data_IF_275851733151
#
_entry.id   IF_275851733151
#
_cell.length_a   1.000
_cell.length_b   1.000
_cell.length_c   1.000
_cell.angle_alpha   90.00
_cell.angle_beta   90.00
_cell.angle_gamma   90.00
#
_symmetry.space_group_name_H-M   'P 1'
#
loop_
_entity.id
_entity.type
_entity.pdbx_description
1 polymer ?
#
# COMPACT_ATOMS: atom_id res chain seq x y z
N UNK A 1 50.54 21.82 17.44
CA UNK A 1 48.95 21.05 17.63
C UNK A 1 49.21 20.59 19.28
N UNK A 2 48.74 20.53 19.90
CA UNK A 2 48.57 20.61 21.22
C UNK A 2 47.97 18.87 21.28
N UNK A 3 48.83 17.71 22.17
CA UNK A 3 48.34 16.27 21.83
C UNK A 3 47.11 16.25 23.06
N UNK A 4 46.74 17.22 23.98
CA UNK A 4 45.57 16.82 24.98
C UNK A 4 44.44 17.02 23.74
N UNK A 5 44.44 18.15 23.39
CA UNK A 5 43.13 18.17 22.38
C UNK A 5 42.69 17.03 21.22
N UNK A 6 43.52 16.43 21.20
CA UNK A 6 43.56 14.79 20.38
C UNK A 6 43.02 13.83 21.23
N UNK A 7 43.45 13.61 22.79
CA UNK A 7 42.89 12.75 23.54
C UNK A 7 41.11 13.37 24.05
N UNK A 8 40.85 14.18 24.08
CA UNK A 8 39.61 15.07 24.41
C UNK A 8 38.73 14.43 23.03
N UNK A 9 38.98 14.85 21.95
CA UNK A 9 37.90 14.35 20.88
C UNK A 9 37.94 13.01 20.83
N UNK A 10 38.77 11.94 21.21
CA UNK A 10 38.90 10.80 20.52
C UNK A 10 37.70 9.78 21.61
N UNK A 11 38.34 10.53 23.12
CA UNK A 11 37.38 10.12 24.51
C UNK A 11 35.48 10.46 23.71
N UNK A 12 35.86 11.92 23.44
CA UNK A 12 34.00 12.52 23.42
C UNK A 12 33.82 11.65 21.83
N UNK A 13 34.65 10.62 20.80
CA UNK A 13 34.14 10.07 20.18
C UNK A 13 33.82 8.55 20.16
N UNK A 14 34.44 8.22 21.38
CA UNK A 14 33.98 7.03 22.09
C UNK A 14 33.28 6.62 22.94
N UNK A 15 32.40 7.76 23.60
CA UNK A 15 31.15 7.86 24.56
C UNK A 15 30.43 8.37 23.98
N UNK A 16 30.27 8.61 22.33
CA UNK A 16 28.98 9.10 22.08
C UNK A 16 28.12 7.68 21.40
N UNK A 17 26.63 7.89 21.65
CA UNK A 17 26.18 6.84 21.22
C UNK A 17 26.49 6.34 19.74
N UNK A 18 26.93 5.51 19.36
CA UNK A 18 26.52 5.27 17.69
C UNK A 18 24.74 5.50 17.00
N UNK A 19 24.91 6.25 16.62
CA UNK A 19 23.61 6.65 15.85
C UNK A 19 23.70 6.24 14.56
N UNK A 20 23.02 5.18 14.24
CA UNK A 20 22.59 4.69 13.05
C UNK A 20 23.14 5.75 12.06
N UNK A 21 23.62 5.47 11.02
CA UNK A 21 24.46 6.17 9.65
C UNK A 21 23.36 6.31 8.83
N UNK A 22 21.73 6.34 8.61
CA UNK A 22 21.45 6.60 7.81
C UNK A 22 22.04 6.83 6.20
N UNK A 23 22.61 6.36 5.33
CA UNK A 23 23.37 5.97 4.23
C UNK A 23 22.01 7.05 3.08
N UNK A 24 22.33 8.52 2.78
CA UNK A 24 21.70 8.72 1.58
C UNK A 24 21.76 7.97 0.15
N UNK A 25 20.65 7.15 0.29
CA UNK A 25 20.37 5.84 -1.20
C UNK A 25 20.48 4.91 -0.43
N UNK A 26 20.40 4.56 0.72
CA UNK A 26 19.62 3.27 1.24
C UNK A 26 18.12 3.01 1.10
N UNK A 27 17.63 1.94 0.46
CA UNK A 27 16.44 2.43 0.11
C UNK A 27 15.64 1.71 1.29
N UNK A 28 14.51 2.72 1.84
CA UNK A 28 13.95 2.51 3.48
C UNK A 28 13.77 1.17 3.60
N UNK A 29 13.54 1.19 5.35
CA UNK A 29 13.79 -0.09 6.10
C UNK A 29 12.14 -0.57 5.69
N UNK A 30 11.79 -1.82 5.30
CA UNK A 30 10.36 -2.24 5.36
C UNK A 30 10.23 -2.73 6.79
N UNK A 31 9.33 -2.27 7.67
CA UNK A 31 9.40 -3.43 8.79
C UNK A 31 7.94 -3.73 8.88
N UNK A 32 8.09 -5.13 9.29
CA UNK A 32 6.91 -6.27 8.96
C UNK A 32 6.07 -6.05 10.02
N UNK A 33 4.57 -5.72 9.37
CA UNK A 33 3.57 -5.71 10.88
C UNK A 33 2.84 -6.51 10.62
N UNK A 34 2.02 -7.15 9.51
CA UNK A 34 1.73 -8.40 9.54
C UNK A 34 2.53 -9.78 8.61
N UNK A 35 2.53 -10.77 9.12
CA UNK A 35 3.27 -11.78 8.75
C UNK A 35 2.23 -13.09 8.42
N UNK A 36 1.87 -13.79 7.61
CA UNK A 36 1.18 -15.22 7.26
C UNK A 36 2.16 -16.14 6.84
N UNK A 37 2.61 -17.15 8.01
CA UNK A 37 3.74 -18.10 7.71
C UNK A 37 2.88 -19.60 7.64
N UNK A 38 3.54 -20.43 7.04
CA UNK A 38 3.33 -21.88 6.81
C UNK A 38 3.76 -22.70 7.92
N UNK A 39 3.53 -24.08 7.83
CA UNK A 39 3.31 -24.93 8.87
C UNK A 39 5.00 -25.43 9.45
N UNK A 40 5.82 -24.76 8.38
CA UNK A 40 7.30 -24.81 8.21
C UNK A 40 8.24 -23.54 8.94
N UNK A 41 7.59 -22.62 9.55
CA UNK A 41 7.54 -21.21 9.70
C UNK A 41 8.37 -20.42 8.29
N UNK A 42 7.91 -20.69 7.62
CA UNK A 42 8.24 -20.18 5.94
C UNK A 42 6.93 -18.87 5.31
N UNK A 43 7.54 -17.51 5.43
CA UNK A 43 6.75 -16.46 5.06
C UNK A 43 6.27 -17.01 4.27
N UNK A 44 5.13 -16.67 3.68
CA UNK A 44 4.13 -16.93 2.94
C UNK A 44 3.89 -15.90 2.20
N UNK A 45 3.21 -14.49 3.13
CA UNK A 45 2.81 -13.02 2.95
C UNK A 45 3.28 -12.37 3.95
N UNK A 46 3.33 -11.19 3.69
CA UNK A 46 3.63 -10.19 4.72
C UNK A 46 3.37 -8.70 4.24
N UNK A 47 2.53 -7.68 5.32
CA UNK A 47 2.16 -6.58 5.14
C UNK A 47 3.51 -6.00 5.99
N UNK A 48 4.50 -4.84 5.10
CA UNK A 48 5.29 -4.06 5.60
C UNK A 48 4.96 -2.56 5.70
N UNK A 49 5.79 -1.67 6.36
CA UNK A 49 5.69 -0.39 6.18
C UNK A 49 7.13 0.59 6.12
N UNK A 50 7.33 0.73 4.61
CA UNK A 50 7.84 1.57 4.18
C UNK A 50 8.20 3.07 4.33
N UNK A 51 9.08 3.41 4.96
CA UNK A 51 9.42 4.52 5.36
C UNK A 51 8.67 5.36 6.18
N UNK A 52 7.79 4.40 6.70
CA UNK A 52 6.83 4.98 7.99
C UNK A 52 5.27 5.78 7.23
N UNK A 53 5.12 5.53 6.32
CA UNK A 53 4.05 5.74 5.68
C UNK A 53 3.36 5.63 4.28
N UNK A 54 4.19 4.30 4.07
CA UNK A 54 3.63 3.44 2.54
C UNK A 54 3.49 2.16 3.23
N UNK A 55 2.06 1.64 3.16
CA UNK A 55 1.93 0.06 3.69
C UNK A 55 2.34 -0.49 2.14
N UNK A 56 2.90 -1.39 2.43
CA UNK A 56 3.32 -2.70 1.00
C UNK A 56 2.83 -4.00 1.04
N UNK A 57 2.10 -4.85 0.65
CA UNK A 57 2.29 -6.13 0.21
C UNK A 57 3.01 -7.17 -0.36
N UNK A 58 3.45 -7.97 0.35
CA UNK A 58 4.42 -9.17 -0.41
C UNK A 58 4.26 -10.47 0.22
N UNK A 59 3.96 -11.10 -1.17
CA UNK A 59 3.56 -12.74 -0.91
C UNK A 59 5.05 -13.09 -1.78
N UNK A 60 5.29 -14.41 -1.37
CA UNK A 60 6.66 -15.15 -1.87
C UNK A 60 7.67 -14.10 -1.84
N UNK A 61 7.91 -13.21 -1.04
CA UNK A 61 8.87 -12.15 -0.89
C UNK A 61 9.28 -11.20 -2.10
N UNK A 62 8.46 -11.33 -2.68
CA UNK A 62 7.78 -10.56 -3.95
C UNK A 62 6.92 -9.34 -3.29
N UNK A 63 7.01 -7.70 -4.20
CA UNK A 63 5.85 -6.83 -3.72
C UNK A 63 4.71 -6.80 -4.59
N UNK A 64 3.57 -7.41 -3.95
CA UNK A 64 2.29 -7.23 -4.83
C UNK A 64 1.45 -6.12 -4.71
N UNK A 65 1.89 -5.19 -3.97
CA UNK A 65 1.61 -3.63 -4.20
C UNK A 65 1.95 -2.79 -2.72
N UNK A 66 1.49 -1.60 -3.22
CA UNK A 66 1.54 -0.44 -2.14
C UNK A 66 0.46 0.27 -2.09
N UNK A 67 -0.36 0.63 -0.77
CA UNK A 67 -1.17 1.46 -0.53
C UNK A 67 -1.26 2.29 0.76
N UNK A 68 -1.70 3.21 1.08
CA UNK A 68 -2.17 4.21 2.17
C UNK A 68 -2.67 3.64 3.29
N UNK A 69 -3.54 2.55 2.94
CA UNK A 69 -4.38 1.79 3.91
C UNK A 69 -4.16 0.41 4.47
N UNK A 70 -3.51 -0.04 5.38
CA UNK A 70 -3.19 -1.64 5.74
C UNK A 70 -4.07 -2.07 5.29
N UNK A 71 -5.81 -1.80 5.70
CA UNK A 71 -6.65 -2.52 6.13
C UNK A 71 -7.15 -3.87 5.10
N UNK A 72 -7.30 -3.30 3.80
CA UNK A 72 -7.51 -3.85 2.27
C UNK A 72 -6.61 -5.42 2.01
N UNK A 73 -5.08 -4.70 2.37
CA UNK A 73 -4.31 -5.58 2.12
C UNK A 73 -4.61 -6.82 3.31
N UNK A 74 -4.89 -6.25 4.45
CA UNK A 74 -5.08 -7.53 5.58
C UNK A 74 -6.39 -8.41 5.54
N UNK A 75 -7.30 -7.67 4.96
CA UNK A 75 -8.98 -8.29 4.40
C UNK A 75 -7.96 -9.41 2.88
N UNK A 76 -7.40 -9.45 2.26
CA UNK A 76 -6.45 -10.11 0.96
C UNK A 76 -5.87 -11.18 1.80
N UNK A 77 -5.03 -10.84 3.09
CA UNK A 77 -4.02 -11.42 3.56
C UNK A 77 -4.84 -12.77 4.49
N UNK A 78 -6.03 -12.40 4.90
CA UNK A 78 -6.72 -13.09 5.94
C UNK A 78 -7.67 -14.13 4.92
N UNK A 79 -8.17 -13.68 3.76
CA UNK A 79 -8.49 -14.77 2.82
C UNK A 79 -7.58 -15.68 1.97
N UNK A 80 -6.39 -15.40 2.01
CA UNK A 80 -5.42 -16.19 1.77
C UNK A 80 -5.22 -16.88 2.90
N UNK A 81 -5.54 -16.72 3.89
CA UNK A 81 -5.28 -18.00 5.19
C UNK A 81 -6.65 -18.87 5.04
N UNK A 82 -7.52 -18.14 5.39
CA UNK A 82 -8.71 -19.22 5.10
C UNK A 82 -8.73 -20.28 3.65
N UNK A 83 -8.38 -19.26 2.15
CA UNK A 83 -7.89 -20.40 1.34
C UNK A 83 -7.57 -21.38 1.56
N UNK A 84 -6.13 -20.94 2.75
CA UNK A 84 -5.29 -22.25 2.46
C UNK A 84 -5.87 -22.96 3.90
N UNK A 85 -6.28 -22.72 4.53
CA UNK A 85 -6.89 -23.51 5.63
C UNK A 85 -7.95 -24.60 5.01
N UNK A 86 -8.36 -24.19 4.14
CA UNK A 86 -9.21 -25.07 2.86
C UNK A 86 -8.59 -25.94 2.02
N UNK A 87 -7.19 -25.52 2.10
CA UNK A 87 -6.61 -26.84 1.40
C UNK A 87 -5.59 -27.67 2.33
N UNK A 88 -5.90 -27.67 3.51
CA UNK A 88 -5.65 -27.94 4.40
C UNK A 88 -4.31 -28.21 5.09
N UNK A 89 -3.58 -26.51 4.63
CA UNK A 89 -2.36 -26.25 5.12
C UNK A 89 -2.66 -25.44 6.04
N UNK A 90 -1.46 -26.08 7.26
CA UNK A 90 -1.81 -24.95 8.55
C UNK A 90 -1.19 -23.34 8.55
N UNK A 91 -2.21 -22.76 8.44
CA UNK A 91 -1.09 -21.00 8.76
C UNK A 91 -1.21 -20.43 9.83
N UNK A 92 -0.34 -19.57 9.93
CA UNK A 92 -0.09 -18.65 11.03
C UNK A 92 -0.19 -17.36 10.85
N UNK A 93 -1.00 -16.59 11.25
CA UNK A 93 -1.00 -14.97 10.98
C UNK A 93 -0.79 -14.03 12.20
N UNK A 94 0.08 -13.53 12.23
CA UNK A 94 0.51 -12.37 13.36
C UNK A 94 0.37 -11.07 12.87
N UNK A 95 -0.01 -10.09 13.82
CA UNK A 95 -0.41 -8.94 13.52
C UNK A 95 0.50 -7.93 14.53
N UNK A 96 1.20 -7.00 14.22
CA UNK A 96 1.67 -6.00 15.41
C UNK A 96 0.69 -5.48 16.12
N UNK A 97 1.13 -4.68 16.83
CA UNK A 97 -0.16 -3.48 17.96
C UNK A 97 -0.39 -2.28 17.35
N UNK A 98 1.01 -1.87 16.62
CA UNK A 98 0.25 -0.51 15.44
C UNK A 98 -0.36 -0.63 14.73
N UNK A 99 -0.45 -1.75 13.77
CA UNK A 99 -1.69 -1.99 12.76
C UNK A 99 -3.06 -3.04 13.46
N UNK A 100 -2.90 -3.35 14.47
CA UNK A 100 -4.49 -3.57 14.98
C UNK A 100 -4.96 -2.09 15.95
N UNK A 101 -4.33 -1.33 16.06
CA UNK A 101 -4.74 -0.15 16.33
C UNK A 101 -5.15 0.91 15.46
N UNK A 102 -4.71 0.68 14.18
CA UNK A 102 -4.66 1.49 13.07
C UNK A 102 -6.32 1.09 12.63
N UNK A 103 -6.42 -0.52 12.54
CA UNK A 103 -7.89 -1.05 12.20
C UNK A 103 -9.02 -1.19 12.97
N UNK A 104 -8.49 -1.05 14.51
CA UNK A 104 -9.62 -0.43 15.88
C UNK A 104 -10.35 1.28 15.28
N UNK A 105 -9.17 2.27 15.04
CA UNK A 105 -9.38 3.64 14.91
C UNK A 105 -10.55 3.37 13.54
N UNK A 106 -10.33 2.52 12.33
CA UNK A 106 -11.29 2.92 11.38
C UNK A 106 -12.66 2.21 11.67
N UNK A 107 -11.93 0.87 12.43
CA UNK A 107 -13.60 0.46 12.52
C UNK A 107 -14.25 0.76 13.40
N UNK A 108 -14.04 1.72 14.51
CA UNK A 108 -14.55 3.17 14.99
C UNK A 108 -15.30 4.09 14.70
N UNK A 109 -14.31 4.71 13.38
CA UNK A 109 -14.73 5.61 12.33
C UNK A 109 -15.89 5.19 11.39
N UNK A 110 -16.34 4.32 11.35
CA UNK A 110 -17.57 3.19 10.66
C UNK A 110 -18.24 2.69 11.01
N UNK A 111 -18.19 2.67 13.14
CA UNK A 111 -19.20 2.66 13.97
C UNK A 111 -19.00 0.95 14.20
N UNK A 112 -17.99 -0.03 13.66
CA UNK A 112 -18.02 -1.36 13.51
C UNK A 112 -16.87 -1.55 14.29
N UNK A 113 -16.66 -3.17 15.51
CA UNK A 113 -15.51 -3.52 15.73
C UNK A 113 -14.67 -4.11 14.73
N UNK A 114 -13.37 -4.11 14.51
CA UNK A 114 -12.02 -4.88 14.11
C UNK A 114 -12.73 -6.07 13.51
N UNK A 115 -12.80 -6.74 13.72
CA UNK A 115 -13.46 -8.36 13.66
C UNK A 115 -14.31 -8.04 12.75
N UNK A 116 -15.54 -7.73 13.18
CA UNK A 116 -16.74 -7.34 12.24
C UNK A 116 -16.53 -6.74 10.68
N UNK A 117 -15.82 -5.55 11.08
CA UNK A 117 -15.00 -4.85 9.67
C UNK A 117 -14.32 -5.55 8.79
N UNK A 118 -13.38 -5.91 9.30
CA UNK A 118 -12.34 -7.04 8.83
C UNK A 118 -13.52 -8.49 7.73
N UNK A 119 -14.23 -8.71 8.96
CA UNK A 119 -15.10 -10.08 7.77
C UNK A 119 -15.73 -9.28 6.89
N UNK A 120 -16.51 -8.16 7.05
CA UNK A 120 -17.25 -7.88 6.04
C UNK A 120 -16.00 -7.74 4.79
N UNK A 121 -14.86 -6.91 5.20
CA UNK A 121 -13.89 -7.32 3.51
C UNK A 121 -13.52 -8.13 3.09
N UNK A 122 -13.11 -9.31 4.07
CA UNK A 122 -13.12 -10.92 3.48
C UNK A 122 -14.26 -11.35 2.54
N UNK A 123 -15.89 -11.47 3.28
CA UNK A 123 -16.23 -11.65 2.43
C UNK A 123 -16.35 -10.94 1.18
N UNK A 124 -16.12 -9.93 1.24
CA UNK A 124 -16.26 -9.12 -0.13
C UNK A 124 -15.34 -9.16 -0.91
N UNK A 125 -14.66 -9.82 -0.65
CA UNK A 125 -13.29 -10.75 -1.53
C UNK A 125 -13.52 -11.83 -1.73
N UNK A 126 -13.90 -12.64 -0.73
CA UNK A 126 -14.48 -13.77 -1.36
C UNK A 126 -15.33 -13.96 -2.83
N UNK A 127 -16.39 -12.80 -2.32
CA UNK A 127 -17.72 -13.21 -3.29
C UNK A 127 -16.74 -12.11 -4.79
N UNK A 128 -16.15 -11.61 -5.13
CA UNK A 128 -15.24 -10.90 -5.82
C UNK A 128 -14.97 -11.99 -6.66
N UNK A 129 -13.69 -12.37 -5.68
CA UNK A 129 -12.91 -13.91 -6.38
C UNK A 129 -13.92 -15.04 -7.02
N UNK A 130 -14.95 -15.43 -6.74
CA UNK A 130 -15.82 -16.31 -7.12
C UNK A 130 -16.89 -15.43 -8.21
N UNK A 131 -16.68 -14.56 -8.29
CA UNK A 131 -17.56 -13.26 -9.32
C UNK A 131 -16.77 -14.04 -11.08
N UNK A 132 -15.13 -13.41 -10.57
CA UNK A 132 -14.52 -14.10 -11.92
C UNK A 132 -14.41 -15.06 -12.57
N UNK A 133 -14.44 -16.32 -11.81
CA UNK A 133 -14.69 -17.44 -12.53
C UNK A 133 -16.41 -17.95 -12.54
N UNK A 134 -17.27 -16.93 -12.81
CA UNK A 134 -18.44 -17.30 -13.31
C UNK A 134 -19.50 -16.50 -14.18
N UNK A 135 -18.83 -15.73 -15.13
CA UNK A 135 -19.52 -15.33 -16.27
C UNK A 135 -19.50 -16.31 -17.26
N UNK A 136 -20.14 -17.32 -16.97
CA UNK A 136 -20.56 -18.51 -17.92
C UNK A 136 -21.98 -19.19 -17.63
N UNK A 137 -23.06 -18.60 -16.96
CA UNK A 137 -24.16 -19.53 -17.10
C UNK A 137 -25.51 -18.37 -17.34
N UNK A 138 -26.07 -18.37 -18.27
CA UNK A 138 -27.34 -18.07 -18.36
C UNK A 138 -28.39 -18.40 -17.66
N UNK A 139 -29.05 -17.27 -17.18
CA UNK A 139 -30.61 -17.50 -16.79
C UNK A 139 -31.36 -16.59 -16.32
N UNK A 140 -31.45 -15.63 -16.97
CA UNK A 140 -32.99 -14.29 -16.58
C UNK A 140 -33.82 -14.63 -17.26
N UNK A 141 -34.92 -15.66 -17.31
CA UNK A 141 -36.32 -16.16 -18.05
C UNK A 141 -37.17 -15.74 -16.86
N UNK A 142 -37.95 -14.56 -16.91
CA UNK A 142 -39.28 -14.42 -16.54
C UNK A 142 -38.79 -13.20 -15.74
N UNK A 143 -40.26 -11.95 -15.08
CA UNK A 143 -41.55 -12.00 -15.55
C UNK A 143 -42.07 -10.95 -16.07
N UNK A 144 -42.57 -10.57 -17.21
CA UNK A 144 -43.15 -9.74 -18.08
C UNK A 144 -44.59 -8.78 -16.86
N UNK A 145 -44.45 -7.67 -16.03
CA UNK A 145 -45.35 -7.22 -15.74
C UNK A 145 -45.46 -5.83 -16.22
N UNK A 146 -46.46 -6.33 -17.30
CA UNK A 146 -47.27 -4.54 -17.84
C UNK A 146 -47.39 -3.78 -16.83
N UNK A 147 -47.22 -2.35 -16.93
CA UNK A 147 -48.03 -0.98 -16.46
C UNK A 147 -48.48 -0.14 -17.56
N UNK A 148 -49.11 -0.04 -18.11
CA UNK A 148 -49.51 0.84 -19.58
C UNK A 148 -49.91 2.14 -18.99
N UNK A 149 -49.33 3.24 -18.70
CA UNK A 149 -49.82 4.26 -18.56
C UNK A 149 -49.44 5.20 -19.32
N UNK A 150 -50.11 5.43 -20.49
CA UNK A 150 -49.56 6.57 -21.58
C UNK A 150 -50.43 8.02 -20.98
N UNK A 151 -49.98 9.32 -21.29
CA UNK A 151 -50.86 10.31 -21.73
C UNK A 151 -50.22 11.33 -20.85
N UNK A 152 -50.02 12.53 -21.30
CA UNK A 152 -48.81 13.39 -22.33
C UNK A 152 -48.76 15.10 -21.80
N UNK A 153 -47.36 14.74 -22.43
CA UNK A 153 -47.17 16.97 -22.61
C UNK A 153 -47.11 17.89 -21.72
N UNK A 154 -46.17 18.82 -21.02
CA UNK A 154 -46.27 19.99 -21.61
C UNK A 154 -44.54 20.24 -21.90
N UNK A 155 -44.32 21.05 -22.47
CA UNK A 155 -43.13 21.88 -22.81
C UNK A 155 -42.85 23.01 -22.19
N UNK A 156 -41.69 23.96 -21.88
CA UNK A 156 -41.10 24.52 -23.08
C UNK A 156 -39.33 24.96 -22.20
N UNK A 157 -38.43 24.61 -23.34
CA UNK A 157 -37.38 25.24 -23.20
C UNK A 157 -37.01 26.95 -21.92
N UNK A 158 -35.98 26.67 -21.76
CA UNK A 158 -34.88 27.88 -21.89
C UNK A 158 -33.04 27.06 -22.00
N UNK A 159 -32.58 27.70 -22.88
CA UNK A 159 -31.38 27.47 -23.19
C UNK A 159 -30.67 28.31 -22.00
N UNK A 160 -29.17 27.73 -22.00
CA UNK A 160 -27.89 28.63 -22.42
C UNK A 160 -26.67 27.21 -22.12
N UNK A 161 -25.94 27.14 -22.88
CA UNK A 161 -24.90 27.31 -23.72
C UNK A 161 -23.67 27.69 -22.76
N UNK A 162 -22.42 27.47 -22.56
CA UNK A 162 -21.12 27.73 -23.53
C UNK A 162 -20.37 26.80 -23.33
N UNK A 163 -19.73 26.25 -24.64
CA UNK A 163 -18.49 25.33 -24.23
C UNK A 163 -17.53 26.45 -24.03
N UNK A 164 -16.38 25.74 -23.59
CA UNK A 164 -15.08 26.22 -24.10
C UNK A 164 -13.88 24.60 -24.01
N UNK A 165 -13.64 23.81 -24.77
CA UNK A 165 -12.14 23.18 -25.26
C UNK A 165 -11.34 23.89 -25.06
N UNK A 166 -10.39 23.24 -25.32
CA UNK A 166 -9.01 23.04 -25.81
C UNK A 166 -8.08 24.98 -25.39
N UNK A 167 -6.55 24.39 -25.15
CA UNK A 167 -5.37 23.92 -26.05
C UNK A 167 -4.27 24.04 -24.59
N UNK A 168 -3.26 23.17 -25.24
CA UNK A 168 -2.01 23.27 -24.59
C UNK A 168 -1.17 24.42 -25.13
N UNK A 169 -0.56 24.53 -23.75
CA UNK A 169 1.06 25.18 -24.26
C UNK A 169 2.08 24.80 -22.91
N UNK A 170 3.05 23.84 -23.19
CA UNK A 170 4.22 24.23 -23.72
C UNK A 170 4.92 24.80 -23.48
N UNK A 171 6.01 24.73 -22.09
CA UNK A 171 6.64 25.36 -21.57
C UNK A 171 7.93 24.33 -21.37
N UNK A 172 9.33 24.14 -22.40
CA UNK A 172 10.40 23.59 -22.10
C UNK A 172 11.49 24.91 -21.58
N UNK A 173 12.29 24.53 -21.11
CA UNK A 173 13.57 25.31 -20.42
C UNK A 173 14.75 24.40 -19.98
N UNK A 174 15.43 23.90 -20.96
CA UNK A 174 17.05 23.40 -20.48
C UNK A 174 18.26 24.23 -20.77
N UNK A 175 18.67 25.05 -19.61
CA UNK A 175 20.11 25.79 -19.87
C UNK A 175 20.83 25.49 -18.97
N UNK A 176 22.01 24.55 -18.42
CA UNK A 176 23.48 24.83 -19.74
C UNK A 176 24.32 24.97 -18.05
N UNK A 177 25.24 23.97 -18.20
CA UNK A 177 26.52 24.91 -18.06
C UNK A 177 27.53 23.55 -17.27
N UNK A 178 28.27 23.33 -18.38
CA UNK A 178 30.03 22.12 -17.70
C UNK A 178 30.32 23.25 -17.61
N UNK A 179 31.14 22.80 -16.47
CA UNK A 179 32.68 22.86 -15.99
C UNK A 179 33.46 21.95 -15.14
N UNK A 180 34.32 21.38 -14.83
CA UNK A 180 35.70 21.33 -15.42
C UNK A 180 36.23 20.74 -14.61
N UNK A 181 36.82 19.48 -15.63
CA UNK A 181 38.35 19.00 -14.89
C UNK A 181 39.71 19.92 -13.74
N UNK A 182 39.30 18.63 -12.79
CA UNK A 182 41.20 18.26 -12.07
C UNK A 182 41.37 17.30 -11.47
N UNK A 183 42.29 16.32 -12.57
CA UNK A 183 43.12 15.48 -12.23
C UNK A 183 44.10 15.63 -10.78
N UNK A 184 44.14 14.30 -10.60
CA UNK A 184 45.80 13.93 -10.10
C UNK A 184 45.81 14.88 -8.17
N UNK A 185 46.05 13.85 -7.46
CA UNK A 185 47.74 13.26 -7.18
C UNK A 185 47.90 11.61 -6.10
N UNK A 186 48.25 11.04 -7.01
CA UNK A 186 48.97 9.77 -6.52
C UNK A 186 50.56 10.20 -5.60
N UNK A 187 50.61 9.52 -4.46
CA UNK A 187 51.74 9.57 -4.07
C UNK A 187 51.60 8.88 -2.16
N UNK A 188 51.71 6.92 -2.46
CA UNK A 188 52.52 6.61 -2.26
C UNK A 188 54.32 6.98 -1.59
N UNK A 189 54.03 6.16 -0.53
CA UNK A 189 55.27 5.70 0.31
C UNK A 189 55.09 5.43 1.85
#
# INVERSE_FOLDING_TARGET
MSRNSKAKRDKRKKTQPKRPIVRLGQAPQVTNHAVLQDADGRVVAAIGLQGGSEWMLSIGGQTMGSADNPVPMLAMLKHLANLQEKEGKTISLEYSTQLQQMIDDLAAEDGKTAEEYLTTLVSEFENSDAGDDAEGDEDDATDASADANDAPVTAEAASDADAETDTAAADSAPDDSTDGSKKKKSKKA
#
